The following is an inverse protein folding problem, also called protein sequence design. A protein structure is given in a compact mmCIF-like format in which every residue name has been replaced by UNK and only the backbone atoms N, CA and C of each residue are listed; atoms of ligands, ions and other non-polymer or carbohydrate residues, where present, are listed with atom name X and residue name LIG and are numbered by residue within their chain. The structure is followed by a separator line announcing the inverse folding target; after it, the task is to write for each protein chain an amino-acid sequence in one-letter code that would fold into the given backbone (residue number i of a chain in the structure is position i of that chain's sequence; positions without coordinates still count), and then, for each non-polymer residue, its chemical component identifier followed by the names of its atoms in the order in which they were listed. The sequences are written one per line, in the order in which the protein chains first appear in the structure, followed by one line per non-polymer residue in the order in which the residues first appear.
data_IF_373298598491
#
_entry.id   IF_373298598491
#
_cell.length_a   1.000
_cell.length_b   1.000
_cell.length_c   1.000
_cell.angle_alpha   90.00
_cell.angle_beta   90.00
_cell.angle_gamma   90.00
#
_symmetry.space_group_name_H-M   'P 1'
#
loop_
_entity.id
_entity.type
_entity.pdbx_description
1 polymer ?
#
# COMPACT_ATOMS: atom_id res chain seq x y z
N UNK A 1 25.98 -11.11 14.54
CA UNK A 1 24.75 -10.33 15.42
C UNK A 1 24.01 -11.71 15.67
N UNK A 2 23.44 -12.06 16.62
CA UNK A 2 22.29 -13.03 16.83
C UNK A 2 21.38 -12.92 16.30
N UNK A 3 20.50 -13.69 16.57
CA UNK A 3 18.78 -13.14 16.29
C UNK A 3 18.03 -12.27 17.29
N UNK A 4 18.38 -12.49 18.41
CA UNK A 4 17.89 -11.90 19.78
C UNK A 4 18.74 -10.22 19.24
N UNK A 5 19.49 -9.88 19.30
CA UNK A 5 19.93 -8.49 19.07
C UNK A 5 19.54 -7.62 17.61
N UNK A 6 18.78 -8.41 16.89
CA UNK A 6 18.30 -7.97 15.53
C UNK A 6 16.73 -7.57 15.82
N UNK A 7 15.82 -8.32 16.99
CA UNK A 7 14.76 -8.27 17.31
C UNK A 7 14.74 -7.22 18.58
N UNK A 8 15.67 -7.02 19.25
CA UNK A 8 16.03 -5.77 19.88
C UNK A 8 16.24 -4.37 19.49
N UNK A 9 17.19 -4.67 18.22
CA UNK A 9 17.32 -3.19 17.40
C UNK A 9 15.82 -2.85 16.93
N UNK A 10 14.68 -3.88 16.16
CA UNK A 10 13.53 -4.03 15.92
C UNK A 10 12.36 -3.07 16.19
N UNK A 11 12.45 -3.59 18.16
CA UNK A 11 11.63 -3.31 19.13
C UNK A 11 12.02 -1.85 19.43
N UNK A 12 13.56 -1.68 19.59
CA UNK A 12 14.10 0.18 19.71
C UNK A 12 13.18 0.88 18.58
N UNK A 13 13.35 0.38 17.11
CA UNK A 13 13.20 1.17 16.23
C UNK A 13 11.37 1.42 16.08
N UNK A 14 10.59 0.66 16.46
CA UNK A 14 9.10 0.53 16.38
C UNK A 14 8.57 1.22 18.05
N UNK A 15 9.36 0.68 18.78
CA UNK A 15 9.14 2.19 20.36
C UNK A 15 9.23 3.15 20.15
N UNK A 16 10.82 3.72 19.77
CA UNK A 16 11.19 4.61 19.43
C UNK A 16 10.76 5.88 18.21
N UNK A 17 9.54 5.18 17.62
CA UNK A 17 8.96 6.10 16.76
C UNK A 17 7.87 6.21 16.76
N UNK A 18 7.59 7.73 16.43
CA UNK A 18 6.09 8.90 16.69
C UNK A 18 5.34 8.66 15.57
N UNK A 19 6.10 8.06 14.65
CA UNK A 19 5.12 7.85 13.35
C UNK A 19 4.13 6.80 13.78
N UNK A 20 2.84 6.66 12.47
CA UNK A 20 2.61 5.12 12.64
C UNK A 20 2.81 3.98 12.55
N UNK A 21 1.92 2.97 12.69
CA UNK A 21 2.87 1.31 12.34
C UNK A 21 3.01 1.29 11.41
N UNK A 22 2.09 1.34 10.13
CA UNK A 22 2.30 0.60 8.97
C UNK A 22 3.48 1.77 8.48
N UNK A 23 3.82 2.89 8.87
CA UNK A 23 4.99 4.15 8.10
C UNK A 23 6.99 3.76 9.05
N UNK A 24 6.66 2.77 10.00
CA UNK A 24 7.48 2.49 10.75
C UNK A 24 9.06 1.31 10.07
N UNK A 25 10.00 1.67 10.73
CA UNK A 25 10.59 0.46 10.29
C UNK A 25 12.05 0.98 10.14
N UNK A 26 12.95 0.27 9.47
CA UNK A 26 14.19 0.50 9.41
C UNK A 26 14.18 1.61 7.81
N UNK A 27 13.42 1.11 7.17
CA UNK A 27 13.49 2.36 6.22
C UNK A 27 12.47 2.61 5.76
N UNK A 28 11.90 4.04 5.94
CA UNK A 28 10.79 4.73 6.19
C UNK A 28 10.26 4.89 4.70
N UNK A 29 11.21 5.28 4.09
CA UNK A 29 11.08 5.73 2.37
C UNK A 29 10.19 4.04 1.84
N UNK A 30 11.02 3.31 1.93
CA UNK A 30 10.66 1.76 1.86
C UNK A 30 9.02 1.82 2.08
N UNK A 31 9.26 1.50 3.69
CA UNK A 31 7.47 1.45 3.95
C UNK A 31 6.64 2.57 3.64
N UNK A 32 7.07 4.23 3.60
CA UNK A 32 6.15 4.50 2.81
C UNK A 32 5.43 4.46 1.19
N UNK A 33 6.74 3.56 0.44
CA UNK A 33 6.14 3.24 -1.46
C UNK A 33 5.35 2.21 -1.06
N UNK A 34 5.84 0.90 -0.23
CA UNK A 34 4.96 -0.25 0.31
C UNK A 34 3.39 -0.10 0.96
N UNK A 35 3.51 1.22 1.99
CA UNK A 35 2.07 1.56 2.41
C UNK A 35 1.21 1.82 2.18
N UNK A 36 1.89 3.20 1.08
CA UNK A 36 1.09 4.03 0.75
C UNK A 36 1.06 4.37 -1.03
N UNK A 37 2.01 4.33 -1.48
CA UNK A 37 2.17 4.32 -2.79
C UNK A 37 1.77 3.55 -3.52
N UNK A 38 2.34 2.34 -3.17
CA UNK A 38 1.60 1.07 -3.93
C UNK A 38 0.38 0.64 -4.14
N UNK A 39 -0.14 1.06 -2.77
CA UNK A 39 -1.93 0.62 -2.78
C UNK A 39 -2.43 1.28 -3.12
N UNK A 40 -2.03 3.15 -3.11
CA UNK A 40 -2.80 4.49 -3.62
C UNK A 40 -2.61 3.59 -5.45
N UNK A 41 -2.04 3.76 -5.99
CA UNK A 41 -1.43 3.44 -7.40
C UNK A 41 -2.77 2.18 -8.08
N UNK A 42 -2.76 1.00 -6.87
CA UNK A 42 -3.37 0.31 -7.03
C UNK A 42 -5.05 0.85 -7.10
N UNK A 43 -5.26 1.14 -6.11
CA UNK A 43 -6.76 1.98 -5.85
C UNK A 43 -7.36 2.73 -6.58
N UNK A 44 -6.37 3.75 -7.02
CA UNK A 44 -7.33 4.52 -8.08
C UNK A 44 -7.54 3.72 -9.31
N UNK A 45 -6.47 2.81 -9.78
CA UNK A 45 -6.30 2.44 -11.43
C UNK A 45 -7.69 1.28 -11.22
N UNK A 46 -8.44 0.58 -9.78
CA UNK A 46 -9.50 0.00 -9.85
C UNK A 46 -10.40 0.65 -9.98
N UNK A 47 -10.43 1.67 -9.25
CA UNK A 47 -11.31 2.87 -9.40
C UNK A 47 -12.02 3.33 -10.86
N UNK A 48 -10.77 3.52 -11.35
CA UNK A 48 -10.68 4.30 -12.97
C UNK A 48 -11.58 2.89 -13.47
N UNK A 49 -11.11 1.54 -13.21
CA UNK A 49 -11.49 0.32 -13.78
C UNK A 49 -13.32 -0.28 -13.99
N UNK A 50 -13.58 0.30 -12.72
CA UNK A 50 -14.91 -0.05 -12.05
C UNK A 50 -15.72 1.21 -12.67
N UNK A 51 -15.38 2.48 -12.37
CA UNK A 51 -15.91 3.72 -13.26
C UNK A 51 -16.51 3.38 -14.59
N UNK A 52 -15.35 3.17 -15.64
CA UNK A 52 -15.22 2.84 -16.76
C UNK A 52 -16.26 1.12 -16.69
N UNK A 53 -16.31 -0.04 -16.10
CA UNK A 53 -16.76 -0.99 -16.43
C UNK A 53 -18.28 -0.39 -16.32
N UNK A 54 -18.80 0.26 -15.21
CA UNK A 54 -20.02 0.95 -14.80
C UNK A 54 -20.99 1.45 -15.95
N UNK A 55 -19.77 2.40 -16.46
CA UNK A 55 -20.43 3.29 -17.54
C UNK A 55 -20.54 2.59 -18.91
N UNK A 56 -19.70 1.62 -19.07
CA UNK A 56 -20.12 0.62 -20.48
C UNK A 56 -20.85 0.04 -20.31
N UNK A 57 -21.68 -1.07 -18.85
CA UNK A 57 -22.38 -1.52 -18.66
C UNK A 57 -23.67 -0.79 -18.79
N UNK A 58 -23.58 0.97 -18.46
CA UNK A 58 -25.16 1.79 -18.43
C UNK A 58 -25.31 2.04 -20.07
N UNK A 59 -24.29 2.26 -20.47
CA UNK A 59 -24.29 2.90 -22.09
C UNK A 59 -24.42 1.71 -23.20
N UNK A 60 -24.60 0.10 -22.61
CA UNK A 60 -24.68 -1.13 -23.37
C UNK A 60 -23.56 -1.30 -24.34
N UNK A 61 -22.11 -0.41 -24.23
CA UNK A 61 -21.07 -0.32 -25.15
C UNK A 61 -20.43 -1.41 -24.47
N UNK A 62 -19.60 -2.60 -25.61
CA UNK A 62 -18.62 -3.15 -25.44
C UNK A 62 -19.81 -4.40 -25.33
N UNK A 63 -20.59 -4.77 -26.04
CA UNK A 63 -21.07 -6.37 -25.99
C UNK A 63 -20.39 -6.78 -27.80
N UNK A 64 -19.48 -7.81 -27.59
CA UNK A 64 -18.46 -8.04 -28.22
C UNK A 64 -19.91 -8.76 -29.17
N UNK A 65 -20.14 -8.86 -30.41
CA UNK A 65 -21.45 -9.58 -31.34
C UNK A 65 -20.52 -10.89 -31.92
#
# INVERSE_FOLDING_TARGET
MSGRDRIAEMQKIFQSSSQYTHLQGKNPVVNRFASVIVPGVLGAAAIVMLVNGAHKLYTGQGKME
#
